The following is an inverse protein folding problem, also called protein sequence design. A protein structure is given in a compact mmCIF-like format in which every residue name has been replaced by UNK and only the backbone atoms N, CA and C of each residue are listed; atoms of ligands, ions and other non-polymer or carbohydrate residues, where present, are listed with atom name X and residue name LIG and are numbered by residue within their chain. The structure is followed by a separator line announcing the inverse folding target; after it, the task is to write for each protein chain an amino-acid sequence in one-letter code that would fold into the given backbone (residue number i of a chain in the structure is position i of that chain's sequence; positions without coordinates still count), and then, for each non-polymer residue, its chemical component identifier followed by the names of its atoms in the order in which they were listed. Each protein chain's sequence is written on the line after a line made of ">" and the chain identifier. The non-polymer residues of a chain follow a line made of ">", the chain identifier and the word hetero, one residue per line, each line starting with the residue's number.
data_IF_407849353499
#
_entry.id   IF_407849353499
#
_cell.length_a   1.000
_cell.length_b   1.000
_cell.length_c   1.000
_cell.angle_alpha   90.00
_cell.angle_beta   90.00
_cell.angle_gamma   90.00
#
_symmetry.space_group_name_H-M   'P 1'
#
loop_
_entity.id
_entity.type
_entity.pdbx_description
1 polymer ?
#
# COMPACT_ATOMS: atom_id res chain seq x y z
N UNK A 1 5.60 23.79 -8.81
CA UNK A 1 7.11 23.62 -7.63
C UNK A 1 7.41 22.20 -8.03
N UNK A 2 7.94 21.36 -8.72
CA UNK A 2 8.51 20.06 -8.98
C UNK A 2 10.08 19.99 -8.97
N UNK A 3 10.72 20.19 -8.46
CA UNK A 3 12.02 20.31 -8.25
C UNK A 3 12.78 19.51 -7.23
N UNK A 4 11.79 18.75 -6.36
CA UNK A 4 12.90 18.13 -5.41
C UNK A 4 12.47 16.51 -5.51
N UNK A 5 13.04 16.07 -6.92
CA UNK A 5 12.45 15.04 -6.97
C UNK A 5 13.68 14.18 -7.85
N UNK A 6 15.08 14.57 -7.48
CA UNK A 6 16.06 13.97 -7.92
C UNK A 6 17.05 13.19 -6.65
N UNK A 7 17.20 13.16 -6.29
CA UNK A 7 17.96 12.58 -5.17
C UNK A 7 17.08 11.73 -3.94
N UNK A 8 17.18 10.40 -3.81
CA UNK A 8 17.10 9.30 -2.92
C UNK A 8 17.03 10.09 -1.09
N UNK A 9 16.11 9.91 -0.40
CA UNK A 9 16.26 10.86 0.63
C UNK A 9 17.39 9.77 1.69
N UNK A 10 18.04 8.39 1.38
CA UNK A 10 19.17 8.15 1.95
C UNK A 10 20.16 9.02 1.32
N UNK A 11 20.30 9.59 0.28
CA UNK A 11 21.72 10.19 -0.03
C UNK A 11 21.40 11.96 0.92
N UNK A 12 20.10 12.16 0.95
CA UNK A 12 20.16 13.55 1.77
C UNK A 12 20.37 13.04 2.99
N UNK A 13 20.08 12.13 3.99
CA UNK A 13 20.58 12.06 5.55
C UNK A 13 22.63 11.68 5.07
N UNK A 14 22.61 11.34 4.31
CA UNK A 14 24.45 11.22 4.42
C UNK A 14 24.97 12.16 3.94
N UNK A 15 24.44 13.45 3.09
CA UNK A 15 25.05 14.69 3.00
C UNK A 15 24.85 15.75 4.30
N UNK A 16 23.66 15.52 4.51
CA UNK A 16 23.40 15.94 6.19
C UNK A 16 24.67 15.48 7.13
N UNK A 17 24.26 14.22 7.21
CA UNK A 17 26.21 13.76 7.92
C UNK A 17 27.20 14.45 8.06
N UNK A 18 27.42 14.54 6.82
CA UNK A 18 28.11 14.57 6.33
C UNK A 18 28.66 16.45 7.05
N UNK A 19 27.84 17.08 6.94
CA UNK A 19 28.00 18.73 7.16
C UNK A 19 28.11 18.76 8.47
N UNK A 20 26.97 17.92 9.22
CA UNK A 20 27.60 17.50 10.94
C UNK A 20 28.61 17.65 11.43
N UNK A 21 29.02 16.53 10.96
CA UNK A 21 30.87 16.13 11.11
C UNK A 21 31.44 17.24 10.89
N UNK A 22 31.40 17.87 9.52
CA UNK A 22 32.08 19.37 9.16
C UNK A 22 31.88 20.00 9.88
N UNK A 23 30.67 20.62 10.54
CA UNK A 23 30.54 21.58 11.43
C UNK A 23 31.06 21.42 12.87
N UNK A 24 31.24 20.10 13.36
CA UNK A 24 31.48 19.33 14.62
C UNK A 24 33.47 20.13 15.11
N UNK A 25 33.36 19.70 13.39
CA UNK A 25 35.36 19.70 13.34
C UNK A 25 35.38 21.29 13.22
N UNK A 26 34.55 21.97 12.36
CA UNK A 26 35.14 23.50 12.04
C UNK A 26 35.07 24.01 13.56
N UNK A 27 34.16 23.85 14.57
CA UNK A 27 33.69 24.02 15.71
C UNK A 27 34.63 23.62 17.04
N UNK A 28 35.40 22.98 17.01
CA UNK A 28 36.23 22.11 17.30
C UNK A 28 37.85 23.00 17.50
N UNK A 29 38.27 23.57 16.02
CA UNK A 29 39.09 24.56 15.71
C UNK A 29 40.71 23.74 15.86
N UNK A 30 40.47 22.46 15.29
CA UNK A 30 41.22 21.56 14.76
C UNK A 30 42.78 22.39 14.04
N UNK A 31 44.00 22.67 15.15
CA UNK A 31 45.49 23.38 14.05
C UNK A 31 45.31 22.67 12.69
N UNK A 32 45.89 23.99 11.86
CA UNK A 32 45.72 23.73 10.60
C UNK A 32 47.10 22.41 10.76
N UNK A 33 47.40 22.17 9.28
CA UNK A 33 48.30 21.07 9.40
C UNK A 33 49.39 21.95 8.60
N UNK A 34 50.40 22.07 9.68
CA UNK A 34 51.49 23.03 8.90
C UNK A 34 52.16 23.20 7.53
N UNK A 35 51.59 22.77 6.47
CA UNK A 35 51.81 22.53 5.08
C UNK A 35 50.81 23.97 4.61
N UNK A 36 49.84 23.98 5.22
CA UNK A 36 49.03 25.24 4.70
C UNK A 36 49.46 26.72 5.35
N UNK A 37 50.97 26.64 6.22
CA UNK A 37 51.06 27.79 6.64
C UNK A 37 51.81 28.47 6.09
N UNK A 38 51.46 29.65 5.90
CA UNK A 38 52.08 30.92 5.15
C UNK A 38 51.33 31.10 3.67
N UNK A 39 50.28 29.79 3.44
CA UNK A 39 49.78 30.28 2.18
C UNK A 39 48.68 30.52 2.17
N UNK A 40 48.03 31.47 1.06
CA UNK A 40 47.03 32.02 1.13
C UNK A 40 45.72 31.81 1.05
N UNK A 41 45.73 30.79 1.10
CA UNK A 41 44.62 29.26 0.88
C UNK A 41 44.45 29.17 2.72
N UNK A 42 45.95 29.26 3.21
CA UNK A 42 45.51 29.14 4.95
C UNK A 42 45.12 30.25 5.31
N UNK A 43 45.58 31.32 5.09
CA UNK A 43 44.81 32.37 5.56
C UNK A 43 43.39 33.09 5.44
N UNK A 44 42.72 32.38 4.37
CA UNK A 44 41.79 32.48 3.90
C UNK A 44 40.57 31.42 5.28
N UNK A 45 41.31 30.35 5.25
CA UNK A 45 40.46 29.46 5.91
C UNK A 45 40.91 29.35 7.72
N UNK A 46 42.00 29.90 8.22
CA UNK A 46 42.04 30.69 9.45
C UNK A 46 41.38 31.92 9.67
N UNK A 47 40.48 32.66 8.78
CA UNK A 47 40.37 34.26 8.91
C UNK A 47 38.89 33.75 9.52
N UNK A 48 38.53 34.50 10.83
CA UNK A 48 37.63 34.64 11.65
C UNK A 48 36.39 34.92 10.85
N UNK A 49 36.42 35.60 10.21
CA UNK A 49 34.84 35.88 8.67
C UNK A 49 34.49 34.62 7.92
N UNK A 50 35.44 34.03 7.28
CA UNK A 50 35.52 32.96 6.56
C UNK A 50 34.47 31.98 7.58
N UNK A 51 35.33 31.41 8.85
CA UNK A 51 35.12 30.70 9.60
C UNK A 51 33.62 31.14 10.33
N UNK A 52 32.89 32.04 10.47
CA UNK A 52 31.73 32.55 10.82
C UNK A 52 31.02 32.09 10.03
N UNK A 53 30.98 32.74 8.32
CA UNK A 53 30.16 32.72 7.58
C UNK A 53 30.05 31.01 6.90
N UNK A 54 31.13 30.44 7.07
CA UNK A 54 30.84 28.96 6.82
C UNK A 54 29.74 27.85 7.56
N UNK A 55 30.07 28.28 8.68
CA UNK A 55 29.86 27.52 10.12
C UNK A 55 28.32 28.04 10.13
N UNK A 56 27.65 29.34 9.72
CA UNK A 56 26.35 30.14 9.57
C UNK A 56 25.61 29.21 8.57
N UNK A 57 26.74 29.09 7.60
CA UNK A 57 26.02 28.37 6.49
C UNK A 57 25.59 26.80 6.37
N UNK A 58 26.56 26.16 7.47
CA UNK A 58 26.07 24.74 7.50
C UNK A 58 25.14 24.38 8.59
N UNK A 59 24.55 25.43 9.45
CA UNK A 59 23.39 25.54 10.49
C UNK A 59 22.40 26.01 9.68
N UNK A 60 22.88 26.67 8.67
CA UNK A 60 21.62 27.39 8.32
C UNK A 60 21.28 25.95 7.09
N UNK A 61 22.05 24.76 6.57
CA UNK A 61 21.77 23.78 5.94
C UNK A 61 21.27 23.04 6.94
N UNK A 62 21.44 22.88 8.28
CA UNK A 62 21.15 21.63 9.32
C UNK A 62 19.40 22.35 9.59
N UNK A 63 19.18 23.35 9.83
CA UNK A 63 17.93 23.89 10.14
C UNK A 63 16.98 23.83 9.00
N UNK A 64 17.69 24.23 6.95
CA UNK A 64 16.50 24.04 6.39
C UNK A 64 16.42 22.05 6.21
N UNK A 65 17.33 21.31 6.61
CA UNK A 65 16.81 19.53 6.15
C UNK A 65 16.19 19.29 7.49
N UNK A 66 16.24 19.90 8.99
CA UNK A 66 15.52 19.89 9.74
C UNK A 66 13.78 20.23 9.28
N UNK A 67 13.69 21.44 8.93
CA UNK A 67 12.30 21.81 8.66
C UNK A 67 11.79 20.34 7.36
N UNK A 68 12.80 20.27 6.39
CA UNK A 68 12.16 18.93 5.19
C UNK A 68 12.03 18.10 6.09
N UNK A 69 12.40 17.43 6.75
CA UNK A 69 12.14 16.24 7.76
C UNK A 69 10.35 16.23 8.22
N UNK A 70 10.76 17.52 8.90
CA UNK A 70 9.17 17.74 10.07
C UNK A 70 8.01 18.13 8.79
N UNK A 71 8.39 19.23 7.96
CA UNK A 71 7.07 19.45 6.98
C UNK A 71 6.80 18.97 5.90
N UNK A 72 7.73 17.83 5.10
CA UNK A 72 7.52 17.03 4.30
C UNK A 72 7.86 15.46 4.39
N UNK A 73 9.29 15.22 5.18
CA UNK A 73 9.32 13.58 4.98
C UNK A 73 8.47 12.50 5.78
N UNK A 74 8.39 13.43 7.06
CA UNK A 74 7.36 12.81 8.42
C UNK A 74 6.01 12.29 7.79
N UNK A 75 5.25 13.72 7.46
CA UNK A 75 3.53 14.07 7.07
C UNK A 75 3.47 13.08 5.60
N UNK A 76 4.62 12.88 4.75
CA UNK A 76 4.65 11.68 3.09
C UNK A 76 4.38 10.37 3.83
N UNK A 77 5.03 9.77 4.83
CA UNK A 77 5.52 8.60 5.14
C UNK A 77 4.15 8.21 6.06
N UNK A 78 3.47 9.36 7.07
CA UNK A 78 2.24 8.60 7.40
C UNK A 78 0.85 8.93 6.70
N UNK A 79 1.20 9.97 5.64
CA UNK A 79 0.08 9.70 4.45
C UNK A 79 0.41 8.33 3.49
N UNK A 80 1.39 8.11 3.62
CA UNK A 80 1.48 6.45 2.50
C UNK A 80 0.90 5.66 3.28
N UNK A 81 1.54 5.26 4.28
CA UNK A 81 0.62 4.64 5.49
C UNK A 81 -0.49 4.38 5.66
N UNK A 82 -1.41 5.84 5.60
CA UNK A 82 -2.66 5.71 5.97
C UNK A 82 -3.75 5.21 4.43
N UNK A 83 -2.88 5.74 3.61
CA UNK A 83 -3.69 5.30 1.79
C UNK A 83 -3.42 3.86 2.70
N UNK A 84 -2.48 3.49 2.71
CA UNK A 84 -2.41 2.18 2.57
C UNK A 84 -3.16 1.18 3.13
N UNK A 85 -3.16 1.87 4.67
CA UNK A 85 -4.39 0.92 5.08
C UNK A 85 -6.10 1.34 4.97
N UNK A 86 -6.09 2.39 4.50
CA UNK A 86 -7.28 2.59 3.77
C UNK A 86 -7.96 1.82 2.54
N UNK A 87 -7.04 1.47 1.77
CA UNK A 87 -6.59 0.52 0.41
C UNK A 87 -6.56 -0.88 0.83
N UNK A 88 -6.00 -1.54 1.71
CA UNK A 88 -6.07 -2.79 2.41
C UNK A 88 -7.45 -2.75 2.87
N UNK A 89 -7.96 -2.11 3.83
CA UNK A 89 -9.23 -2.25 4.92
C UNK A 89 -10.53 -2.23 3.27
N UNK A 90 -10.38 -2.09 2.43
CA UNK A 90 -11.05 -2.03 0.87
C UNK A 90 -11.29 -3.31 0.21
N UNK A 91 -9.96 -3.73 0.43
CA UNK A 91 -9.82 -5.17 -0.50
C UNK A 91 -10.22 -6.63 0.78
N UNK A 92 -9.56 -6.23 1.69
CA UNK A 92 -10.01 -7.11 3.34
C UNK A 92 -11.31 -6.81 3.44
N UNK A 93 -12.46 -6.35 2.74
CA UNK A 93 -13.83 -6.19 3.17
C UNK A 93 -14.47 -7.28 2.08
N UNK A 94 -13.67 -7.23 1.20
CA UNK A 94 -14.36 -8.61 0.49
C UNK A 94 -13.83 -9.68 0.61
N UNK A 95 -12.35 -9.95 1.04
CA UNK A 95 -12.02 -11.21 1.51
C UNK A 95 -12.15 -11.69 2.87
N UNK A 96 -12.47 -10.41 3.94
CA UNK A 96 -12.88 -11.05 5.48
C UNK A 96 -14.66 -11.20 5.25
N UNK A 97 -15.44 -11.20 4.21
CA UNK A 97 -16.67 -11.35 4.03
C UNK A 97 -16.89 -12.93 3.77
N UNK A 98 -15.83 -12.88 2.41
CA UNK A 98 -15.50 -14.61 2.56
C UNK A 98 -15.34 -15.62 3.56
N UNK A 99 -13.96 -15.05 4.55
CA UNK A 99 -13.31 -15.46 5.19
C UNK A 99 -14.49 -16.27 6.50
N UNK A 100 -14.98 -15.11 7.10
CA UNK A 100 -16.16 -14.97 8.28
C UNK A 100 -17.76 -15.03 8.02
N UNK A 101 -17.79 -15.34 6.50
CA UNK A 101 -19.40 -15.33 6.39
C UNK A 101 -20.71 -14.16 6.78
N UNK A 102 -20.30 -13.18 7.04
CA UNK A 102 -20.55 -11.89 7.90
C UNK A 102 -22.06 -11.76 6.90
N UNK A 103 -22.97 -12.05 7.12
CA UNK A 103 -24.21 -11.93 6.65
C UNK A 103 -23.76 -9.86 6.49
N UNK A 104 -23.88 -9.16 7.29
CA UNK A 104 -23.83 -7.92 7.18
C UNK A 104 -22.04 -7.10 6.92
N UNK A 105 -21.00 -8.16 6.46
CA UNK A 105 -19.96 -7.67 6.34
C UNK A 105 -19.63 -6.40 5.25
N UNK A 106 -20.48 -6.44 4.49
CA UNK A 106 -20.49 -4.84 3.78
C UNK A 106 -20.92 -3.80 4.44
N UNK A 107 -21.42 -4.38 5.35
CA UNK A 107 -21.79 -2.63 6.29
C UNK A 107 -20.95 -2.21 6.88
N UNK A 108 -20.05 -2.83 7.17
CA UNK A 108 -18.67 -2.64 8.51
C UNK A 108 -18.20 -1.58 7.67
N UNK A 109 -18.10 -0.07 8.28
CA UNK A 109 -17.11 1.20 7.71
C UNK A 109 -15.62 0.00 7.48
N UNK A 110 -14.74 0.97 6.83
CA UNK A 110 -13.62 0.64 6.56
C UNK A 110 -12.59 0.76 7.27
N UNK A 111 -12.78 1.55 8.28
CA UNK A 111 -12.16 2.03 9.23
C UNK A 111 -11.35 0.63 10.28
N UNK A 112 -13.32 -0.16 10.81
CA UNK A 112 -12.77 -0.87 11.41
C UNK A 112 -12.97 -2.62 11.05
N UNK A 113 -12.58 -2.46 9.32
CA UNK A 113 -12.70 -4.35 8.95
C UNK A 113 -11.00 -4.63 8.83
N UNK A 114 -11.23 -5.99 9.33
CA UNK A 114 -10.30 -6.71 9.41
C UNK A 114 -9.22 -7.18 8.92
N UNK A 115 -8.11 -6.43 8.84
CA UNK A 115 -6.89 -6.70 7.28
C UNK A 115 -6.24 -8.19 7.99
N UNK A 116 -6.87 -8.74 8.79
CA UNK A 116 -5.48 -10.11 9.15
C UNK A 116 -5.81 -11.24 8.35
N UNK A 117 -7.00 -10.91 7.39
CA UNK A 117 -7.04 -11.97 6.28
C UNK A 117 -6.27 -11.71 5.14
N UNK A 118 -5.83 -10.46 5.01
CA UNK A 118 -4.58 -10.19 4.26
C UNK A 118 -3.40 -10.78 4.11
N UNK A 119 -3.27 -11.85 5.21
CA UNK A 119 -2.25 -12.82 4.53
C UNK A 119 -1.81 -13.61 3.27
N UNK A 120 -0.47 -13.71 3.04
CA UNK A 120 0.26 -14.12 1.97
C UNK A 120 0.11 -14.96 2.04
N UNK A 121 0.52 -16.30 2.65
CA UNK A 121 -0.07 -17.80 3.27
C UNK A 121 -1.05 -18.00 3.28
N UNK A 122 -2.59 -17.28 4.31
CA UNK A 122 -3.64 -17.73 4.30
C UNK A 122 -4.45 -17.39 2.49
N UNK A 123 -4.17 -16.14 1.63
CA UNK A 123 -4.83 -15.90 0.33
C UNK A 123 -4.16 -17.28 -0.16
N UNK A 124 -2.97 -18.19 -0.22
CA UNK A 124 -2.52 -18.51 -1.13
C UNK A 124 -3.44 -20.28 -0.96
N UNK A 125 -3.35 -20.37 0.26
CA UNK A 125 -4.12 -21.45 0.81
C UNK A 125 -5.33 -21.45 0.23
N UNK A 126 -6.09 -20.62 0.40
CA UNK A 126 -7.84 -20.29 -0.22
C UNK A 126 -7.75 -20.41 -1.40
N UNK A 127 -7.15 -19.47 -1.86
CA UNK A 127 -6.84 -19.86 -3.68
C UNK A 127 -6.73 -21.49 -3.98
N UNK A 128 -5.86 -22.20 -3.03
CA UNK A 128 -6.18 -23.50 -3.47
C UNK A 128 -7.33 -24.30 -3.40
N UNK A 129 -8.16 -23.74 -2.17
CA UNK A 129 -9.21 -24.56 -1.99
C UNK A 129 -10.29 -24.22 -3.34
N UNK A 130 -10.41 -22.72 -3.35
CA UNK A 130 -11.18 -22.14 -5.05
C UNK A 130 -10.85 -23.06 -6.03
N UNK A 131 -9.80 -23.69 -6.20
CA UNK A 131 -9.27 -24.46 -7.57
C UNK A 131 -9.92 -25.83 -7.24
N UNK A 132 -10.71 -25.98 -6.06
CA UNK A 132 -10.93 -27.98 -5.86
C UNK A 132 -12.73 -27.71 -6.14
N UNK A 133 -13.55 -26.60 -6.78
CA UNK A 133 -14.87 -25.81 -6.63
C UNK A 133 -15.80 -26.79 -5.72
N UNK A 134 -14.79 -26.52 -4.35
CA UNK A 134 -16.02 -27.23 -3.15
C UNK A 134 -15.96 -26.25 -2.28
N UNK A 135 -15.87 -25.20 -2.34
CA UNK A 135 -16.31 -23.47 -1.83
C UNK A 135 -18.07 -23.99 -1.17
N UNK A 136 -18.38 -23.57 -0.32
CA UNK A 136 -19.61 -23.24 0.63
C UNK A 136 -20.44 -22.14 -0.07
N UNK A 137 -21.32 -21.97 -0.67
CA UNK A 137 -22.06 -21.09 -1.24
C UNK A 137 -22.09 -20.26 -0.67
N UNK A 138 -22.13 -20.23 0.74
CA UNK A 138 -22.55 -18.69 1.64
C UNK A 138 -21.42 -17.92 1.48
N UNK A 139 -19.63 -18.67 1.72
CA UNK A 139 -18.73 -17.69 1.57
C UNK A 139 -19.08 -16.95 -0.11
N UNK A 140 -19.18 -17.20 -1.03
CA UNK A 140 -19.34 -16.55 -2.52
C UNK A 140 -20.32 -15.92 -2.22
N UNK A 141 -21.49 -15.84 -2.01
CA UNK A 141 -22.48 -15.29 -1.45
C UNK A 141 -22.02 -13.61 -0.97
N UNK A 142 -21.70 -14.05 0.42
CA UNK A 142 -21.42 -12.60 1.24
C UNK A 142 -19.94 -11.97 0.39
N UNK A 143 -19.03 -12.74 -0.44
CA UNK A 143 -18.14 -12.22 -0.77
C UNK A 143 -18.44 -10.83 -2.14
N UNK A 144 -19.62 -11.86 -2.34
CA UNK A 144 -20.36 -11.54 -4.06
C UNK A 144 -21.22 -9.79 -3.63
N UNK A 145 -21.94 -9.82 -2.49
CA UNK A 145 -22.74 -9.27 -2.07
C UNK A 145 -21.77 -7.62 -1.40
N UNK A 146 -20.26 -8.17 -1.26
CA UNK A 146 -19.38 -6.89 -0.78
C UNK A 146 -19.08 -6.80 -1.83
N UNK A 147 -18.69 -7.24 -3.10
CA UNK A 147 -17.89 -6.91 -3.44
C UNK A 147 -19.06 -6.14 -4.96
N UNK A 148 -20.26 -6.04 -4.84
CA UNK A 148 -21.32 -5.38 -5.82
C UNK A 148 -21.51 -4.16 -5.00
N UNK A 149 -21.68 -4.06 -3.44
CA UNK A 149 -21.77 -3.04 -3.15
C UNK A 149 -20.82 -1.66 -2.71
N UNK A 150 -19.81 -2.70 -2.83
CA UNK A 150 -18.49 -1.97 -2.31
C UNK A 150 -17.95 -1.60 -3.84
N UNK A 151 -18.23 -1.54 -5.03
CA UNK A 151 -17.76 -1.72 -6.28
C UNK A 151 -17.21 -0.22 -6.52
N UNK A 152 -18.22 0.73 -5.98
CA UNK A 152 -18.16 2.32 -5.95
C UNK A 152 -16.73 2.54 -5.41
N UNK A 153 -16.67 2.26 -3.89
CA UNK A 153 -15.37 2.51 -2.87
C UNK A 153 -14.09 2.10 -3.78
N UNK A 154 -14.00 0.99 -4.59
CA UNK A 154 -13.07 0.77 -5.16
C UNK A 154 -12.59 1.31 -6.12
N UNK A 155 -13.38 2.29 -6.66
CA UNK A 155 -13.29 3.24 -8.22
C UNK A 155 -12.92 4.15 -7.42
N UNK A 156 -13.57 4.68 -6.55
CA UNK A 156 -13.28 6.04 -5.87
C UNK A 156 -11.68 6.27 -4.96
N UNK A 157 -11.62 5.17 -4.69
CA UNK A 157 -9.74 4.98 -3.97
C UNK A 157 -9.02 4.96 -5.15
N UNK A 158 -8.94 4.80 -6.51
CA UNK A 158 -7.95 5.26 -6.97
C UNK A 158 -7.27 6.28 -6.99
N UNK A 159 -7.60 7.47 -7.02
CA UNK A 159 -7.20 8.56 -6.69
C UNK A 159 -5.91 8.31 -5.60
N UNK A 160 -6.14 7.42 -4.09
CA UNK A 160 -5.64 7.37 -3.36
C UNK A 160 -3.97 6.50 -3.56
N UNK A 161 -4.88 5.61 -4.73
CA UNK A 161 -3.14 4.77 -5.09
C UNK A 161 -2.81 5.54 -5.83
N UNK A 162 -2.98 6.50 -7.03
CA UNK A 162 -2.52 7.21 -7.70
C UNK A 162 -1.67 8.16 -7.13
N UNK A 163 -1.65 8.58 -5.60
CA UNK A 163 -1.19 9.29 -4.34
C UNK A 163 0.29 8.40 -4.07
N UNK A 164 0.19 7.40 -4.09
CA UNK A 164 1.66 6.58 -3.50
C UNK A 164 2.40 6.62 -4.86
N UNK A 165 1.70 5.77 -5.86
CA UNK A 165 3.14 5.71 -7.04
C UNK A 165 2.23 5.43 -8.32
N UNK A 166 2.57 5.35 -9.46
CA UNK A 166 2.11 4.81 -10.43
C UNK A 166 1.88 3.33 -10.46
N UNK A 167 3.19 2.54 -10.12
CA UNK A 167 2.76 0.96 -9.99
C UNK A 167 1.59 0.89 -9.00
N UNK A 168 0.80 1.25 -7.76
CA UNK A 168 0.04 1.44 -6.44
C UNK A 168 -1.00 1.24 -7.34
N UNK A 169 -0.99 2.50 -8.55
CA UNK A 169 -2.23 2.67 -9.55
C UNK A 169 -2.24 1.15 -10.17
N UNK A 170 -1.42 1.15 -11.04
CA UNK A 170 -1.58 0.23 -11.81
C UNK A 170 -2.06 -1.22 -11.75
N UNK A 171 -1.59 -1.69 -10.10
CA UNK A 171 -2.28 -2.63 -9.43
C UNK A 171 -3.73 -2.64 -9.07
N UNK A 172 -3.94 -1.13 -8.32
CA UNK A 172 -5.08 -1.05 -7.79
C UNK A 172 -5.95 -1.18 -8.88
N UNK A 173 -6.09 -0.63 -10.34
CA UNK A 173 -6.67 -0.86 -11.66
C UNK A 173 -6.99 -2.30 -12.12
N UNK A 174 -6.31 -3.10 -11.72
CA UNK A 174 -6.36 -4.47 -11.70
C UNK A 174 -7.06 -5.31 -10.80
N UNK A 175 -7.10 -4.71 -9.48
CA UNK A 175 -7.91 -5.22 -8.42
C UNK A 175 -9.14 -4.26 -8.37
N UNK A 176 -9.74 -3.15 -9.05
CA UNK A 176 -10.89 -2.48 -9.64
C UNK A 176 -10.99 -3.93 -10.84
N UNK A 177 -10.74 -3.96 -11.27
CA UNK A 177 -11.18 -4.90 -12.98
C UNK A 177 -12.10 -6.30 -12.06
N UNK A 178 -10.73 -6.81 -11.12
CA UNK A 178 -11.17 -8.35 -10.56
C UNK A 178 -12.86 -8.00 -9.21
N UNK A 179 -12.57 -7.03 -8.90
CA UNK A 179 -14.25 -6.61 -8.32
C UNK A 179 -15.36 -6.33 -8.77
N UNK A 180 -14.83 -5.71 -10.13
CA UNK A 180 -16.41 -5.21 -11.37
C UNK A 180 -16.60 -6.71 -11.65
N UNK A 181 -15.77 -7.55 -11.87
CA UNK A 181 -15.93 -8.68 -13.01
C UNK A 181 -16.76 -9.96 -11.72
N UNK A 182 -16.44 -9.46 -10.36
CA UNK A 182 -16.90 -10.47 -9.22
C UNK A 182 -18.14 -9.67 -9.45
N UNK A 183 -18.48 -8.39 -9.45
CA UNK A 183 -19.65 -7.85 -9.18
C UNK A 183 -20.88 -7.98 -10.04
N UNK A 184 -20.41 -8.57 -11.01
CA UNK A 184 -21.12 -8.53 -12.63
C UNK A 184 -22.17 -9.68 -12.39
N UNK A 185 -21.81 -10.85 -11.86
CA UNK A 185 -22.48 -11.84 -11.40
C UNK A 185 -23.62 -11.49 -10.36
N UNK A 186 -23.93 -10.83 -9.81
CA UNK A 186 -24.60 -9.86 -9.06
C UNK A 186 -26.10 -10.15 -9.16
N UNK A 187 -27.24 -11.07 -8.37
CA UNK A 187 -28.39 -11.09 -9.20
C UNK A 187 -28.42 -12.02 -10.35
N UNK A 188 -27.60 -12.73 -10.76
CA UNK A 188 -27.52 -13.59 -11.59
C UNK A 188 -27.57 -14.94 -11.24
N UNK A 189 -27.95 -14.96 -10.04
CA UNK A 189 -27.90 -16.36 -9.42
C UNK A 189 -29.09 -17.69 -10.34
N UNK A 190 -29.35 -18.59 -10.54
CA UNK A 190 -30.24 -19.17 -12.00
C UNK A 190 -31.33 -19.69 -10.53
N UNK A 191 -32.58 -19.24 -10.84
CA UNK A 191 -33.78 -20.03 -9.89
C UNK A 191 -34.06 -21.36 -9.88
N UNK A 192 -33.64 -21.95 -8.65
CA UNK A 192 -33.88 -23.61 -8.57
C UNK A 192 -35.49 -23.70 -7.57
N UNK A 193 -36.14 -25.04 -8.45
CA UNK A 193 -37.17 -25.36 -7.92
C UNK A 193 -36.92 -25.80 -5.96
N UNK A 194 -38.08 -25.52 -5.83
CA UNK A 194 -38.15 -26.08 -3.90
C UNK A 194 -38.00 -27.28 -4.10
N UNK A 195 -38.00 -28.69 -4.52
CA UNK A 195 -37.41 -29.57 -4.71
C UNK A 195 -36.00 -30.17 -4.95
N UNK A 196 -35.34 -28.58 -5.55
CA UNK A 196 -33.76 -29.02 -6.02
C UNK A 196 -33.12 -28.31 -4.81
N UNK A 197 -33.42 -27.56 -4.13
CA UNK A 197 -32.86 -26.62 -3.32
C UNK A 197 -31.70 -27.32 -2.25
N UNK A 198 -31.94 -28.82 -1.67
CA UNK A 198 -30.76 -29.80 -1.42
C UNK A 198 -29.43 -29.69 -2.53
N UNK A 199 -29.83 -29.52 -3.61
CA UNK A 199 -28.59 -29.86 -4.57
C UNK A 199 -28.03 -28.89 -4.76
N UNK A 200 -28.64 -27.69 -4.74
CA UNK A 200 -27.12 -26.29 -4.42
C UNK A 200 -26.07 -26.38 -3.35
N UNK A 201 -26.68 -27.05 -2.11
CA UNK A 201 -25.42 -27.09 -1.02
C UNK A 201 -24.78 -28.26 -1.55
N UNK A 202 -25.37 -29.49 -1.92
CA UNK A 202 -24.63 -30.82 -2.41
C UNK A 202 -23.34 -30.38 -3.64
N UNK A 203 -23.97 -29.30 -4.41
CA UNK A 203 -22.69 -28.44 -5.25
C UNK A 203 -23.08 -29.44 -6.63
N UNK A 204 -24.10 -30.53 -7.00
CA UNK A 204 -24.42 -31.03 -8.04
C UNK A 204 -24.19 -30.31 -9.59
N UNK A 205 -23.15 -31.38 -10.20
CA UNK A 205 -23.14 -30.55 -11.50
C UNK A 205 -23.96 -30.31 -12.14
N UNK A 206 -25.49 -31.60 -12.00
CA UNK A 206 -26.73 -31.31 -12.59
C UNK A 206 -27.44 -29.83 -12.58
N UNK A 207 -27.19 -29.22 -11.74
CA UNK A 207 -28.19 -27.77 -11.69
C UNK A 207 -27.54 -27.00 -11.94
N UNK A 208 -28.43 -25.72 -12.53
CA UNK A 208 -27.55 -24.53 -13.26
C UNK A 208 -26.86 -24.44 -12.21
N UNK A 209 -27.09 -23.94 -10.93
CA UNK A 209 -26.34 -23.01 -9.94
C UNK A 209 -24.68 -23.77 -9.52
N UNK A 210 -24.28 -24.84 -10.22
CA UNK A 210 -23.11 -25.28 -9.85
C UNK A 210 -22.29 -24.33 -10.65
N UNK A 211 -22.79 -24.10 -12.34
CA UNK A 211 -22.01 -22.97 -13.02
C UNK A 211 -21.70 -21.99 -12.66
N UNK A 212 -23.31 -21.44 -12.00
CA UNK A 212 -22.91 -19.77 -11.49
C UNK A 212 -22.26 -19.76 -9.98
N UNK A 213 -21.65 -20.87 -9.34
CA UNK A 213 -21.15 -20.98 -8.16
C UNK A 213 -19.51 -21.23 -8.52
N UNK A 214 -19.00 -22.40 -9.94
CA UNK A 214 -18.24 -22.08 -10.39
C UNK A 214 -17.27 -20.94 -10.86
N UNK A 215 -18.10 -19.80 -11.29
CA UNK A 215 -17.66 -18.71 -12.04
C UNK A 215 -17.38 -18.14 -10.39
N UNK A 216 -17.85 -18.41 -9.44
CA UNK A 216 -17.68 -16.79 -8.86
C UNK A 216 -16.17 -17.45 -7.81
N UNK A 217 -15.92 -19.13 -8.06
CA UNK A 217 -14.62 -19.25 -7.08
C UNK A 217 -13.60 -19.12 -8.00
N UNK A 218 -13.91 -18.90 -9.62
CA UNK A 218 -13.24 -18.44 -10.62
C UNK A 218 -12.86 -17.00 -10.21
N UNK A 219 -13.90 -16.13 -10.07
CA UNK A 219 -13.73 -14.72 -9.74
C UNK A 219 -13.28 -14.49 -8.67
N UNK A 220 -13.51 -14.62 -7.30
CA UNK A 220 -12.49 -14.75 -5.98
C UNK A 220 -11.65 -15.43 -5.96
N UNK A 221 -10.91 -16.09 -6.95
CA UNK A 221 -9.69 -16.69 -6.84
C UNK A 221 -8.74 -15.51 -7.91
N UNK A 222 -9.44 -14.90 -8.72
CA UNK A 222 -8.53 -14.41 -9.27
C UNK A 222 -8.39 -12.73 -8.64
N UNK A 223 -9.26 -12.65 -8.13
CA UNK A 223 -9.27 -11.76 -7.16
C UNK A 223 -8.36 -11.59 -5.88
N UNK A 224 -8.46 -12.92 -5.24
CA UNK A 224 -7.05 -13.22 -4.72
C UNK A 224 -5.62 -13.08 -4.76
N UNK A 225 -5.56 -13.25 -6.03
CA UNK A 225 -4.50 -13.58 -6.86
C UNK A 225 -3.99 -12.31 -7.34
N UNK A 226 -4.43 -10.94 -7.34
CA UNK A 226 -4.61 -9.69 -7.79
C UNK A 226 -4.02 -8.98 -6.22
N UNK A 227 -4.67 -9.84 -5.36
CA UNK A 227 -4.62 -9.66 -3.64
C UNK A 227 -3.35 -9.45 -3.35
N UNK A 228 -2.44 -10.78 -3.60
CA UNK A 228 -1.41 -10.87 -3.33
C UNK A 228 -0.64 -10.52 -4.26
N UNK A 229 -0.49 -9.61 -5.50
CA UNK A 229 0.39 -9.20 -5.87
C UNK A 229 0.38 -7.96 -5.36
N UNK A 230 -0.54 -7.05 -4.90
CA UNK A 230 -0.88 -5.62 -4.43
C UNK A 230 0.10 -6.16 -2.98
N UNK A 231 -0.35 -6.98 -2.21
CA UNK A 231 1.04 -6.91 -0.97
C UNK A 231 2.18 -7.24 -1.39
N UNK A 232 2.44 -7.25 -2.36
CA UNK A 232 4.12 -7.80 -2.64
C UNK A 232 4.85 -6.67 -3.07
N UNK A 233 3.84 -5.72 -3.73
CA UNK A 233 4.34 -4.67 -3.54
C UNK A 233 4.53 -3.79 -2.48
N UNK A 234 3.70 -3.62 -1.37
CA UNK A 234 3.77 -2.99 0.04
C UNK A 234 5.14 -3.50 0.10
N UNK A 235 5.42 -4.61 0.56
CA UNK A 235 7.03 -5.49 1.30
C UNK A 235 7.51 -4.81 0.19
N UNK A 236 7.91 -4.47 -1.14
CA UNK A 236 8.90 -3.81 -1.57
C UNK A 236 8.92 -2.27 -1.71
N UNK A 237 8.13 -1.45 -1.23
CA UNK A 237 8.14 0.00 -0.98
C UNK A 237 8.60 0.27 0.13
#
# INVERSE_FOLDING_TARGET
>A
MKIYRIFDDRVLFYITLVVFIVLMLSVARFPLWDIFDGMVVGDILTSSSYIVTFENLLIGYLAAYIFYVLNDYLPRIKRKENSLRLLNSCIASVVDSYSRTRVYGHETALPYVDTSCLDSEWLRKHISVLKLNKTEPLKLKFALDTAHTRTNDFNSLLQIAVEISPEHAEKWLVVIDKVRLLAENYGEMPTVPDDQAYLVQARDPKVATHLFFSDLEFRLMELMEATLEWLALEKNS
#
